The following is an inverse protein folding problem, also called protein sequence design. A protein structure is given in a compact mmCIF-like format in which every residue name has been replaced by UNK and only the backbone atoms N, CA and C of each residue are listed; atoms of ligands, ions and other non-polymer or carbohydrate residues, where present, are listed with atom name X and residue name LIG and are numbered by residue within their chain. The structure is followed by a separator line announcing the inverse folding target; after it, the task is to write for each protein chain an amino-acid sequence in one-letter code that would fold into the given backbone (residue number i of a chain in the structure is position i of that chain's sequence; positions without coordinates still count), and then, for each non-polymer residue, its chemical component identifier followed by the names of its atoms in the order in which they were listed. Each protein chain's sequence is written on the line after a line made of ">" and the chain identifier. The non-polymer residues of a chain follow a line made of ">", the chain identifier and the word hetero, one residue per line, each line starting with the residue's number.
data_IF_463302502438
#
_entry.id   IF_463302502438
#
_cell.length_a   1.000
_cell.length_b   1.000
_cell.length_c   1.000
_cell.angle_alpha   90.00
_cell.angle_beta   90.00
_cell.angle_gamma   90.00
#
_symmetry.space_group_name_H-M   'P 1'
#
loop_
_entity.id
_entity.type
_entity.pdbx_description
1 polymer ?
#
# COMPACT_ATOMS: atom_id res chain seq x y z
N UNK A 1 -21.45 -6.17 10.80
CA UNK A 1 -21.66 -5.73 9.87
C UNK A 1 -23.14 -4.79 8.96
N UNK A 2 -23.32 -3.45 9.04
CA UNK A 2 -23.98 -2.97 8.81
C UNK A 2 -24.93 -2.76 7.77
N UNK A 3 -26.17 -2.57 7.26
CA UNK A 3 -27.02 -2.78 6.13
C UNK A 3 -26.24 -2.13 4.90
N UNK A 4 -26.50 -3.11 4.00
CA UNK A 4 -25.94 -2.90 2.39
C UNK A 4 -26.29 -2.34 2.03
N UNK A 5 -27.42 -2.05 1.94
CA UNK A 5 -28.80 -1.28 1.16
C UNK A 5 -29.26 0.14 2.04
N UNK A 6 -29.45 1.17 2.16
CA UNK A 6 -29.32 2.27 3.16
C UNK A 6 -30.72 3.09 3.02
N UNK A 7 -31.83 2.80 1.56
CA UNK A 7 -32.76 2.65 1.19
C UNK A 7 -34.18 2.10 0.95
N UNK A 8 -35.48 1.65 0.82
CA UNK A 8 -36.40 0.30 0.54
C UNK A 8 -37.14 1.22 0.18
N UNK A 9 -37.45 0.90 -1.00
CA UNK A 9 -38.82 1.00 -1.94
C UNK A 9 -40.01 0.62 -1.04
N UNK A 10 -40.96 1.28 -0.07
CA UNK A 10 -42.07 0.42 0.44
C UNK A 10 -43.14 0.03 -0.66
N UNK A 11 -42.78 -0.79 -1.20
CA UNK A 11 -43.41 -1.59 -2.17
C UNK A 11 -44.02 -3.13 -2.37
N UNK A 12 -44.89 -3.10 -1.32
CA UNK A 12 -45.29 -5.33 -1.19
C UNK A 12 -45.35 -5.80 -2.94
N UNK A 13 -45.48 -5.54 -4.17
CA UNK A 13 -45.74 -6.17 -5.16
C UNK A 13 -44.31 -6.50 -5.72
N UNK A 14 -43.55 -5.18 -5.57
CA UNK A 14 -41.75 -5.32 -6.05
C UNK A 14 -41.22 -4.55 -5.25
N UNK A 15 -40.63 -4.98 -4.30
CA UNK A 15 -39.73 -4.26 -3.45
C UNK A 15 -37.63 -4.23 -3.74
N UNK A 16 -37.56 -2.77 -3.82
CA UNK A 16 -36.33 -2.85 -4.72
C UNK A 16 -35.38 -1.97 -3.29
N UNK A 17 -34.41 -2.37 -3.26
CA UNK A 17 -33.04 -2.19 -2.65
C UNK A 17 -32.26 -1.05 -2.55
N UNK A 18 -32.09 0.28 -2.27
CA UNK A 18 -30.25 1.01 -2.89
C UNK A 18 -29.84 1.19 -2.17
N UNK A 19 -28.24 1.05 -2.64
CA UNK A 19 -27.27 2.37 -1.67
C UNK A 19 -27.32 3.41 -1.89
N UNK A 20 -28.03 4.10 -1.24
CA UNK A 20 -28.12 5.87 -1.77
C UNK A 20 -27.12 6.74 -0.61
N UNK A 21 -26.93 6.30 0.80
CA UNK A 21 -26.46 7.12 0.95
C UNK A 21 -24.75 6.62 1.40
N UNK A 22 -24.02 7.80 0.85
CA UNK A 22 -22.34 7.49 0.98
C UNK A 22 -21.66 8.37 2.27
N UNK A 23 -20.88 7.86 2.57
CA UNK A 23 -19.48 8.30 3.47
C UNK A 23 -18.69 8.70 2.63
N UNK A 24 -18.24 9.88 2.42
CA UNK A 24 -17.48 10.71 1.67
C UNK A 24 -15.77 10.77 2.82
N UNK A 25 -14.62 10.88 2.09
CA UNK A 25 -13.55 11.66 2.92
C UNK A 25 -12.76 12.49 1.78
N UNK A 26 -11.70 12.76 2.19
CA UNK A 26 -10.68 13.50 1.51
C UNK A 26 -9.46 12.95 1.40
N UNK A 27 -8.31 13.78 0.88
CA UNK A 27 -7.09 13.13 1.16
C UNK A 27 -6.26 13.72 2.41
N UNK A 28 -6.99 14.57 2.83
CA UNK A 28 -6.41 15.73 4.09
C UNK A 28 -6.73 14.32 5.25
N UNK A 29 -7.74 13.98 5.43
CA UNK A 29 -8.41 13.21 6.16
C UNK A 29 -7.38 11.77 6.51
N UNK A 30 -6.85 11.36 5.33
CA UNK A 30 -6.26 10.00 5.24
C UNK A 30 -4.20 10.90 5.38
N UNK A 31 -4.12 12.03 5.80
CA UNK A 31 -2.84 12.40 5.98
C UNK A 31 -2.80 12.16 7.90
N UNK A 32 -3.46 12.56 7.59
CA UNK A 32 -3.65 12.63 9.77
C UNK A 32 -3.84 11.72 10.07
N UNK A 33 -4.18 10.37 9.55
CA UNK A 33 -4.18 9.31 9.68
C UNK A 33 -5.57 9.27 10.39
N UNK A 34 -6.47 9.35 9.86
CA UNK A 34 -7.98 9.52 10.86
C UNK A 34 -8.59 8.11 10.02
N UNK A 35 -8.93 6.99 11.09
CA UNK A 35 -9.76 6.02 10.58
C UNK A 35 -11.38 6.26 11.12
N UNK A 36 -12.17 5.75 10.35
CA UNK A 36 -13.54 6.53 10.07
C UNK A 36 -14.19 4.74 9.70
N UNK A 37 -15.09 4.13 10.16
CA UNK A 37 -16.62 3.29 10.23
C UNK A 37 -17.51 3.69 10.18
N UNK A 38 -18.33 4.04 8.88
CA UNK A 38 -19.81 4.04 8.50
C UNK A 38 -20.32 3.26 8.93
N UNK A 39 -21.84 2.96 9.59
CA UNK A 39 -22.20 1.43 10.05
C UNK A 39 -24.08 2.20 10.09
N UNK A 40 -24.47 1.72 8.72
CA UNK A 40 -25.85 1.87 8.56
C UNK A 40 -26.74 0.77 8.89
N UNK A 41 -27.71 1.02 9.90
CA UNK A 41 -28.62 0.54 10.91
C UNK A 41 -30.00 -0.23 9.60
N UNK A 42 -30.29 -0.72 10.32
CA UNK A 42 -31.74 -1.35 8.96
C UNK A 42 -32.77 -0.56 9.25
N UNK A 43 -33.34 0.01 8.01
CA UNK A 43 -34.51 0.93 8.19
C UNK A 43 -35.85 0.72 9.22
N UNK A 44 -35.97 1.95 9.62
CA UNK A 44 -37.06 1.29 11.38
C UNK A 44 -38.85 0.96 9.99
N UNK A 45 -39.29 1.09 11.54
CA UNK A 45 -40.39 0.94 10.99
C UNK A 45 -41.49 2.42 10.49
N UNK A 46 -40.55 3.54 10.70
CA UNK A 46 -41.23 5.08 10.24
C UNK A 46 -40.48 5.37 9.54
N UNK A 47 -39.23 4.59 8.74
CA UNK A 47 -38.46 5.03 7.61
C UNK A 47 -38.08 4.34 6.86
N UNK A 48 -37.95 4.37 5.50
CA UNK A 48 -37.38 3.80 4.41
C UNK A 48 -35.64 4.14 4.21
N UNK A 49 -35.84 5.42 5.19
CA UNK A 49 -34.16 5.26 5.16
C UNK A 49 -33.27 4.75 6.29
N UNK A 50 -32.48 4.26 6.18
CA UNK A 50 -31.49 3.59 7.55
C UNK A 50 -30.43 4.84 8.19
N UNK A 51 -30.36 5.22 8.70
CA UNK A 51 -29.71 5.56 9.84
C UNK A 51 -28.34 5.41 9.91
N UNK A 52 -27.50 6.50 9.52
CA UNK A 52 -26.04 6.00 9.43
C UNK A 52 -25.53 6.43 10.85
N UNK A 53 -24.45 5.66 11.23
CA UNK A 53 -23.02 6.29 12.41
C UNK A 53 -22.17 6.51 12.17
N UNK A 54 -21.11 7.32 12.11
CA UNK A 54 -19.96 7.36 12.22
C UNK A 54 -19.04 7.25 13.02
N UNK A 55 -18.26 6.51 12.94
CA UNK A 55 -16.89 6.44 14.21
C UNK A 55 -15.76 6.69 13.78
N UNK A 56 -15.45 7.75 14.72
CA UNK A 56 -14.04 7.80 14.78
C UNK A 56 -13.14 7.01 15.54
N UNK A 57 -11.94 6.63 15.16
CA UNK A 57 -10.76 5.94 16.23
C UNK A 57 -9.15 6.46 15.71
N UNK A 58 -8.74 6.43 16.81
CA UNK A 58 -7.75 6.89 17.10
C UNK A 58 -6.53 5.69 16.63
N UNK A 59 -5.06 6.13 15.99
CA UNK A 59 -4.22 5.68 15.39
C UNK A 59 -4.18 4.05 16.28
N UNK A 60 -4.89 2.81 15.26
CA UNK A 60 -4.36 1.43 16.10
C UNK A 60 -2.62 1.74 15.77
N UNK A 61 -2.73 0.37 17.04
CA UNK A 61 -0.97 0.27 17.20
C UNK A 61 -0.63 -0.55 16.29
N UNK A 62 0.45 -0.19 15.61
CA UNK A 62 1.40 -0.77 15.06
C UNK A 62 1.29 -2.60 14.56
N UNK A 63 0.27 -3.36 14.13
CA UNK A 63 0.84 -4.64 13.69
C UNK A 63 1.89 -5.07 12.89
N UNK A 64 2.32 -6.27 13.03
CA UNK A 64 3.23 -6.49 12.35
C UNK A 64 2.83 -7.05 11.48
N UNK A 65 3.61 -6.43 10.03
CA UNK A 65 2.93 -6.11 8.76
C UNK A 65 3.34 -7.92 8.35
N UNK A 66 2.66 -8.50 7.62
CA UNK A 66 2.38 -10.08 6.72
C UNK A 66 4.13 -9.94 5.88
N UNK A 67 4.85 -10.93 5.60
CA UNK A 67 5.95 -10.88 4.80
C UNK A 67 5.19 -10.99 3.24
N UNK A 68 5.73 -9.96 2.40
CA UNK A 68 5.26 -9.67 0.97
C UNK A 68 6.20 -9.70 0.19
N UNK A 69 6.63 -10.51 -1.01
CA UNK A 69 7.44 -10.23 -1.60
C UNK A 69 7.49 -9.55 -2.94
N UNK A 70 8.26 -8.72 -2.85
CA UNK A 70 8.38 -7.33 -4.59
C UNK A 70 9.00 -7.66 -5.68
N UNK A 71 8.34 -7.53 -6.67
CA UNK A 71 8.62 -7.92 -7.83
C UNK A 71 10.20 -7.53 -8.08
N UNK A 72 10.83 -6.15 -7.90
CA UNK A 72 11.47 -5.26 -8.36
C UNK A 72 12.72 -5.89 -7.86
N UNK A 73 12.89 -6.90 -6.77
CA UNK A 73 13.76 -7.59 -5.79
C UNK A 73 14.40 -8.58 -6.97
N UNK A 74 13.49 -9.10 -7.64
CA UNK A 74 13.80 -10.09 -8.81
C UNK A 74 14.86 -9.07 -10.08
N UNK A 75 14.83 -8.30 -10.43
CA UNK A 75 15.28 -7.72 -10.85
C UNK A 75 16.87 -6.98 -10.40
N UNK A 76 17.24 -7.29 -8.94
CA UNK A 76 18.18 -6.55 -8.28
C UNK A 76 19.34 -7.88 -8.36
N UNK A 77 20.86 -7.57 -8.82
CA UNK A 77 21.92 -8.65 -9.16
C UNK A 77 22.09 -9.48 -8.23
N UNK A 78 21.94 -9.24 -6.69
CA UNK A 78 22.73 -10.00 -5.12
C UNK A 78 21.19 -11.16 -5.21
N UNK A 79 20.01 -10.96 -6.17
CA UNK A 79 18.88 -11.15 -5.39
C UNK A 79 19.12 -12.86 -5.57
N UNK A 80 19.61 -13.92 -6.63
CA UNK A 80 19.67 -15.19 -6.69
C UNK A 80 20.29 -15.54 -5.80
N UNK A 81 21.78 -14.53 -5.72
CA UNK A 81 22.30 -15.18 -4.68
C UNK A 81 22.39 -15.39 -3.03
N UNK A 82 21.29 -14.11 -3.03
CA UNK A 82 20.42 -14.19 -1.42
C UNK A 82 19.34 -15.33 -1.49
N UNK A 83 18.49 -15.79 -2.58
CA UNK A 83 17.59 -16.89 -2.38
C UNK A 83 18.81 -18.24 -2.48
N UNK A 84 19.80 -18.73 -3.17
CA UNK A 84 20.84 -19.60 -3.47
C UNK A 84 21.17 -20.30 -1.77
N UNK A 85 21.30 -18.96 -1.02
CA UNK A 85 22.16 -19.49 0.50
C UNK A 85 20.76 -19.64 1.22
N UNK A 86 19.22 -19.27 1.06
CA UNK A 86 18.40 -19.76 1.84
C UNK A 86 17.77 -20.87 1.79
N UNK A 87 17.99 -21.28 0.39
CA UNK A 87 17.26 -22.08 -0.84
C UNK A 87 18.02 -23.59 -0.39
N UNK A 88 19.56 -23.86 -0.40
CA UNK A 88 20.27 -24.99 0.13
C UNK A 88 19.99 -25.86 1.73
N UNK A 89 18.95 -25.12 2.39
CA UNK A 89 18.82 -26.01 3.58
C UNK A 89 17.70 -27.02 3.45
N UNK A 90 17.09 -27.56 2.96
CA UNK A 90 15.69 -28.67 2.73
C UNK A 90 16.22 -29.69 1.89
N UNK A 91 15.52 -30.78 2.10
CA UNK A 91 15.38 -32.00 1.82
C UNK A 91 14.29 -32.49 0.57
N UNK A 92 14.26 -33.51 0.05
CA UNK A 92 13.20 -33.45 -1.15
C UNK A 92 11.48 -33.75 -0.84
N UNK A 93 10.94 -34.00 -0.03
CA UNK A 93 9.59 -34.17 0.47
C UNK A 93 9.21 -33.32 1.44
N UNK A 94 7.93 -32.34 0.94
CA UNK A 94 7.55 -31.19 1.63
C UNK A 94 8.05 -29.70 1.42
N UNK A 95 8.44 -29.41 0.24
CA UNK A 95 9.48 -28.62 0.00
C UNK A 95 9.24 -27.39 0.07
N UNK A 96 7.99 -26.85 -0.50
CA UNK A 96 8.00 -25.64 -0.26
C UNK A 96 7.72 -24.44 0.47
N UNK A 97 6.78 -24.60 1.54
CA UNK A 97 6.41 -23.44 2.61
C UNK A 97 8.19 -24.05 3.54
N UNK A 98 8.88 -25.10 3.97
CA UNK A 98 9.89 -25.55 4.41
C UNK A 98 11.13 -24.65 3.99
N UNK A 99 10.73 -24.36 2.50
CA UNK A 99 11.97 -23.85 1.86
C UNK A 99 11.70 -21.74 1.71
N UNK A 100 10.97 -21.56 2.43
CA UNK A 100 10.50 -20.21 2.08
C UNK A 100 10.85 -19.60 3.44
N UNK A 101 10.46 -20.70 4.74
CA UNK A 101 10.61 -20.22 6.01
C UNK A 101 12.18 -19.48 6.13
N UNK A 102 13.21 -20.20 6.02
CA UNK A 102 14.85 -19.89 6.21
C UNK A 102 14.60 -18.50 5.48
N UNK A 103 14.65 -18.30 4.36
CA UNK A 103 14.16 -17.37 2.67
C UNK A 103 14.07 -16.49 3.26
N UNK A 104 12.55 -16.04 4.22
CA UNK A 104 11.99 -14.86 4.50
C UNK A 104 12.95 -13.86 5.36
N UNK A 105 13.80 -14.38 6.30
CA UNK A 105 14.70 -13.48 6.89
C UNK A 105 15.86 -13.01 5.94
N UNK A 106 16.99 -13.39 5.54
CA UNK A 106 17.50 -12.97 4.24
C UNK A 106 16.66 -11.78 3.36
N UNK A 107 15.31 -12.57 2.97
CA UNK A 107 14.44 -11.73 1.65
C UNK A 107 14.41 -10.26 2.59
N UNK A 108 14.13 -10.03 3.70
CA UNK A 108 13.83 -9.23 4.61
C UNK A 108 14.83 -8.24 4.92
N UNK A 109 16.30 -8.72 5.19
CA UNK A 109 17.34 -7.77 5.17
C UNK A 109 17.56 -7.56 4.13
N UNK A 110 17.48 -8.32 3.13
CA UNK A 110 17.37 -7.60 1.53
C UNK A 110 16.98 -6.28 1.40
N UNK A 111 15.64 -6.50 1.43
CA UNK A 111 14.77 -5.43 1.09
C UNK A 111 15.12 -4.27 1.86
N UNK A 112 15.40 -4.47 3.06
CA UNK A 112 16.04 -3.53 4.08
C UNK A 112 17.03 -2.52 4.08
N UNK A 113 18.12 -3.31 2.81
CA UNK A 113 19.07 -2.90 2.89
C UNK A 113 19.26 -2.15 1.57
N UNK A 114 18.85 -2.72 0.67
CA UNK A 114 18.61 -2.07 -0.83
C UNK A 114 17.14 -1.14 -1.18
N UNK A 115 16.15 -1.51 -0.90
CA UNK A 115 14.49 -1.01 -0.86
C UNK A 115 14.09 -0.49 0.20
N UNK A 116 14.24 -0.32 1.59
CA UNK A 116 13.85 0.33 2.60
C UNK A 116 13.94 1.73 2.19
N UNK A 117 12.76 2.90 2.84
CA UNK A 117 12.55 3.91 2.13
C UNK A 117 12.90 4.61 0.78
N UNK A 118 12.35 3.74 0.06
CA UNK A 118 12.86 3.51 -1.39
C UNK A 118 12.31 5.20 -1.96
N UNK A 119 11.20 6.06 -1.65
CA UNK A 119 11.11 7.06 -2.03
C UNK A 119 12.07 8.60 -1.36
N UNK A 120 12.63 7.80 -0.13
CA UNK A 120 13.60 8.84 0.31
C UNK A 120 15.08 8.69 -0.68
N UNK A 121 15.33 7.21 -0.71
CA UNK A 121 16.66 7.31 -1.61
C UNK A 121 16.31 7.78 -3.00
N UNK A 122 15.16 7.96 -3.63
CA UNK A 122 14.74 8.20 -4.82
C UNK A 122 15.19 10.09 -4.80
N UNK A 123 14.96 9.96 -4.11
CA UNK A 123 15.22 11.82 -3.77
C UNK A 123 16.54 12.24 -4.15
N UNK A 124 17.24 11.51 -3.04
CA UNK A 124 18.42 11.93 -2.91
C UNK A 124 19.42 11.90 -4.24
N UNK A 125 19.04 11.00 -5.29
CA UNK A 125 20.14 11.26 -6.40
C UNK A 125 19.34 12.50 -7.62
N UNK A 126 18.27 12.41 -7.36
CA UNK A 126 17.21 13.63 -8.07
C UNK A 126 17.92 14.96 -7.41
N UNK A 127 18.37 14.97 -6.00
CA UNK A 127 19.42 16.43 -6.05
C UNK A 127 20.36 16.61 -6.38
N UNK A 128 21.73 15.17 -6.57
CA UNK A 128 22.68 15.26 -7.41
C UNK A 128 22.64 15.77 -8.84
N UNK A 129 21.43 14.93 -8.85
CA UNK A 129 21.81 14.89 -10.77
C UNK A 129 20.94 16.44 -11.02
N UNK A 130 20.69 17.43 -9.98
CA UNK A 130 20.15 18.73 -10.45
C UNK A 130 21.51 19.43 -10.05
N UNK A 131 22.13 19.11 -8.99
CA UNK A 131 23.71 19.57 -8.56
C UNK A 131 24.88 19.72 -9.91
N UNK A 132 24.84 18.19 -10.64
CA UNK A 132 25.59 17.99 -11.51
C UNK A 132 25.00 18.27 -12.92
N UNK A 133 23.66 19.03 -13.19
CA UNK A 133 23.29 19.58 -14.23
C UNK A 133 23.62 21.13 -14.00
N UNK A 134 23.66 21.87 -12.89
CA UNK A 134 24.28 23.00 -12.63
C UNK A 134 25.57 22.77 -13.03
N UNK A 135 26.55 22.14 -12.32
CA UNK A 135 27.64 21.89 -12.87
C UNK A 135 27.93 22.12 -14.35
N UNK A 136 26.91 21.20 -15.06
CA UNK A 136 27.13 21.30 -16.74
C UNK A 136 26.91 22.20 -17.22
N UNK A 137 25.84 23.00 -16.99
CA UNK A 137 25.69 24.38 -17.53
C UNK A 137 26.44 25.38 -17.45
N UNK A 138 27.27 25.13 -16.25
CA UNK A 138 28.87 26.27 -16.11
C UNK A 138 30.00 26.19 -16.55
N UNK A 139 29.95 24.34 -17.40
CA UNK A 139 31.23 24.07 -17.84
C UNK A 139 30.96 23.03 -18.36
N UNK A 140 30.16 23.04 -20.24
CA UNK A 140 29.34 21.84 -21.08
C UNK A 140 30.46 20.93 -21.24
N UNK A 141 31.56 21.63 -21.63
CA UNK A 141 32.96 21.16 -22.69
C UNK A 141 33.42 20.08 -21.59
N UNK A 142 33.48 20.09 -20.19
CA UNK A 142 34.36 19.27 -19.26
C UNK A 142 33.67 17.57 -19.19
N UNK A 143 34.18 16.76 -19.90
CA UNK A 143 33.68 15.22 -20.21
C UNK A 143 33.85 14.59 -18.50
N UNK A 144 34.30 14.79 -17.84
CA UNK A 144 34.08 14.74 -16.42
C UNK A 144 32.56 14.48 -16.14
N UNK A 145 32.46 16.40 -15.90
CA UNK A 145 31.22 16.48 -15.75
C UNK A 145 29.64 15.68 -16.28
N UNK A 146 30.30 15.62 -18.06
CA UNK A 146 29.42 14.76 -18.87
C UNK A 146 29.04 13.40 -18.14
N UNK A 147 30.48 12.68 -18.07
CA UNK A 147 29.83 11.28 -17.57
C UNK A 147 29.48 11.01 -16.19
N UNK A 148 29.75 11.95 -15.40
CA UNK A 148 29.20 11.99 -14.24
C UNK A 148 27.54 12.14 -14.08
N UNK A 149 27.19 13.57 -15.15
CA UNK A 149 25.80 13.84 -15.42
C UNK A 149 24.92 12.20 -15.75
N UNK A 150 26.14 11.66 -16.67
CA UNK A 150 25.30 10.18 -17.35
C UNK A 150 25.15 9.13 -16.03
N UNK A 151 25.81 9.13 -15.29
CA UNK A 151 26.26 8.10 -14.32
C UNK A 151 24.49 8.11 -13.24
N UNK A 152 24.94 9.57 -13.02
CA UNK A 152 23.49 10.45 -11.69
C UNK A 152 22.08 9.63 -12.71
N UNK A 153 21.42 10.22 -14.02
CA UNK A 153 20.79 10.14 -15.08
C UNK A 153 20.61 8.79 -14.78
N UNK A 154 21.19 7.59 -15.36
CA UNK A 154 20.74 6.15 -14.52
C UNK A 154 20.39 6.20 -14.04
N UNK A 155 20.88 6.27 -12.33
CA UNK A 155 20.59 5.78 -11.15
C UNK A 155 19.53 6.69 -10.48
N UNK A 156 19.20 7.43 -11.22
CA UNK A 156 17.93 8.09 -11.12
C UNK A 156 16.74 7.61 -11.62
N UNK A 157 17.08 7.36 -13.01
CA UNK A 157 15.94 6.63 -13.63
C UNK A 157 15.36 5.77 -13.21
N UNK A 158 16.53 4.22 -12.55
CA UNK A 158 16.47 3.46 -12.21
C UNK A 158 15.80 3.16 -10.65
N UNK A 159 15.80 4.21 -9.91
CA UNK A 159 15.26 4.64 -8.77
C UNK A 159 13.28 4.29 -8.58
N UNK A 160 13.46 5.85 -9.61
CA UNK A 160 12.51 6.01 -10.13
C UNK A 160 11.22 4.40 -10.72
N UNK A 161 12.04 4.04 -11.20
CA UNK A 161 11.44 2.47 -11.70
C UNK A 161 11.15 1.82 -11.01
N UNK A 162 11.94 1.79 -10.13
CA UNK A 162 11.72 0.71 -8.61
C UNK A 162 10.59 1.16 -7.57
N UNK A 163 10.74 2.46 -7.45
CA UNK A 163 9.51 3.49 -6.57
C UNK A 163 8.33 3.07 -7.41
N UNK A 164 8.26 2.92 -8.59
CA UNK A 164 7.06 2.67 -9.08
C UNK A 164 6.55 1.13 -9.20
N UNK A 165 7.66 0.77 -9.19
CA UNK A 165 7.06 -0.69 -9.24
C UNK A 165 6.52 -1.23 -7.53
N UNK A 166 7.00 -0.77 -6.77
CA UNK A 166 6.61 -0.29 -5.19
C UNK A 166 5.79 -0.33 -5.29
N UNK A 167 5.39 0.96 -5.73
CA UNK A 167 3.92 1.46 -5.35
C UNK A 167 2.85 0.44 -6.23
N UNK A 168 3.11 0.46 -7.78
CA UNK A 168 2.32 0.22 -8.44
C UNK A 168 1.82 -1.56 -7.92
N UNK A 169 2.48 -2.65 -7.33
CA UNK A 169 2.41 -3.62 -6.64
C UNK A 169 1.43 -3.80 -5.28
N UNK A 170 1.84 -2.67 -4.49
CA UNK A 170 1.09 -2.45 -3.40
C UNK A 170 -0.72 -1.77 -3.34
N UNK A 171 -0.71 -0.90 -4.58
CA UNK A 171 -2.26 -0.88 -4.79
C UNK A 171 -2.57 -1.78 -5.60
N UNK A 172 -1.81 -3.04 -5.78
CA UNK A 172 -2.73 -4.13 -6.64
C UNK A 172 -3.77 -3.33 -7.83
N UNK A 173 -3.02 -2.70 -8.76
CA UNK A 173 -3.94 -1.66 -9.86
C UNK A 173 -3.71 -2.78 -11.28
N UNK A 174 -4.13 -3.20 -11.83
CA UNK A 174 -3.50 -4.65 -13.40
C UNK A 174 -3.85 -3.54 -14.72
N UNK A 175 -4.92 -2.45 -14.44
CA UNK A 175 -5.54 -1.98 -15.77
C UNK A 175 -4.90 -0.41 -16.07
N UNK A 176 -4.68 0.21 -15.14
CA UNK A 176 -4.22 1.23 -15.54
C UNK A 176 -2.84 1.04 -15.85
N UNK A 177 -2.13 1.34 -16.93
CA UNK A 177 -1.11 1.28 -17.52
C UNK A 177 -0.26 2.67 -18.09
N UNK A 178 -1.03 3.88 -17.45
CA UNK A 178 -0.93 5.18 -17.87
C UNK A 178 -0.24 6.00 -16.57
N UNK A 179 0.30 6.76 -16.97
CA UNK A 179 1.31 7.92 -16.96
C UNK A 179 2.62 7.28 -15.37
N UNK A 180 3.72 7.73 -15.24
CA UNK A 180 4.94 8.03 -14.34
C UNK A 180 4.84 8.43 -13.01
N UNK A 181 2.81 8.90 -13.01
CA UNK A 181 2.55 9.89 -11.77
C UNK A 181 3.04 8.88 -10.63
N UNK A 182 3.87 9.05 -9.97
CA UNK A 182 3.97 8.10 -8.30
C UNK A 182 3.09 8.43 -7.42
N UNK A 183 2.68 9.93 -7.89
CA UNK A 183 1.69 9.93 -6.25
C UNK A 183 0.33 10.05 -6.43
N UNK A 184 0.03 9.29 -7.37
CA UNK A 184 -1.37 8.43 -7.73
C UNK A 184 -1.21 7.15 -7.08
N UNK A 185 0.20 7.00 -7.36
CA UNK A 185 -0.07 5.42 -6.74
C UNK A 185 0.21 5.04 -5.65
N UNK A 186 1.10 6.11 -5.13
CA UNK A 186 0.74 6.84 -3.63
C UNK A 186 -0.19 6.97 -2.84
N UNK A 187 -1.25 7.71 -3.35
CA UNK A 187 -2.60 8.29 -2.62
C UNK A 187 -3.55 6.55 -2.71
N UNK A 188 -3.20 5.95 -3.89
CA UNK A 188 -4.19 4.71 -3.87
C UNK A 188 -3.39 3.65 -3.06
N UNK A 189 -2.38 3.54 -2.59
CA UNK A 189 -2.13 2.35 -1.34
C UNK A 189 -2.22 3.21 -0.14
N UNK A 190 -2.51 4.00 -0.03
CA UNK A 190 -2.85 4.94 1.58
C UNK A 190 -4.28 4.80 1.32
N UNK A 191 -5.33 5.36 0.43
CA UNK A 191 -7.01 4.53 0.70
C UNK A 191 -7.06 3.20 0.62
N UNK A 192 -6.18 2.20 -0.10
CA UNK A 192 -6.32 0.94 0.52
C UNK A 192 -6.00 0.74 2.11
N UNK A 193 -4.97 0.64 2.42
CA UNK A 193 -4.68 0.69 3.51
C UNK A 193 -5.95 1.17 4.52
N UNK A 194 -6.09 2.06 4.62
CA UNK A 194 -7.22 2.56 4.90
C UNK A 194 -8.52 1.70 5.28
N UNK A 195 -8.69 1.50 3.99
CA UNK A 195 -9.88 0.44 3.40
C UNK A 195 -9.88 -1.25 3.66
N UNK A 196 -8.44 -1.51 3.79
CA UNK A 196 -8.28 -2.86 4.94
C UNK A 196 -8.34 -3.09 5.97
N UNK A 197 -8.21 -1.61 6.46
CA UNK A 197 -8.17 -1.65 8.04
C UNK A 197 -9.10 -2.12 9.35
N UNK A 198 -9.41 -2.90 9.57
CA UNK A 198 -10.42 -3.74 10.62
C UNK A 198 -10.72 -2.57 11.50
N UNK A 199 -11.06 -2.04 12.12
CA UNK A 199 -11.80 -1.29 12.91
C UNK A 199 -12.86 -1.76 13.86
N UNK A 200 -13.39 -2.62 13.35
CA UNK A 200 -14.43 -2.81 13.91
C UNK A 200 -15.02 -4.42 14.06
N UNK A 201 -14.72 -5.21 15.10
CA UNK A 201 -15.50 -7.02 15.09
C UNK A 201 -16.64 -6.88 15.79
N UNK A 202 -17.74 -7.63 15.04
CA UNK A 202 -18.80 -8.35 15.48
C UNK A 202 -18.83 -9.69 16.11
N UNK A 203 -19.03 -10.27 17.07
CA UNK A 203 -18.98 -11.21 17.87
C UNK A 203 -20.12 -11.86 17.70
N UNK A 204 -20.27 -13.10 17.92
CA UNK A 204 -21.33 -14.34 17.30
C UNK A 204 -22.47 -13.74 18.56
N UNK A 205 -22.11 -13.78 19.70
CA UNK A 205 -22.78 -12.95 20.68
C UNK A 205 -23.89 -11.54 20.48
N UNK A 206 -23.50 -10.64 19.48
CA UNK A 206 -23.97 -9.57 19.62
C UNK A 206 -23.05 -8.22 20.03
N UNK A 207 -22.23 -8.38 20.68
CA UNK A 207 -21.55 -6.94 20.87
C UNK A 207 -20.78 -6.72 20.02
N UNK A 208 -19.81 -5.21 19.55
CA UNK A 208 -19.08 -4.77 18.70
C UNK A 208 -17.90 -4.50 19.06
N UNK A 209 -16.67 -5.13 19.65
CA UNK A 209 -15.57 -4.87 19.44
C UNK A 209 -14.75 -3.84 18.59
N UNK A 210 -14.66 -2.41 19.53
CA UNK A 210 -13.86 -1.70 19.06
C UNK A 210 -12.55 -1.33 19.35
N UNK A 211 -11.58 -1.91 20.47
CA UNK A 211 -10.60 -2.05 21.12
C UNK A 211 -9.74 -2.67 19.92
N UNK A 212 -8.51 -1.93 19.75
CA UNK A 212 -6.98 -2.21 19.34
C UNK A 212 -7.13 -3.75 20.04
N UNK A 213 -6.85 -3.59 21.25
CA UNK A 213 -6.22 -4.54 22.01
C UNK A 213 -6.90 -5.91 22.16
N UNK A 214 -8.22 -5.99 21.69
CA UNK A 214 -9.11 -7.07 21.57
C UNK A 214 -9.50 -7.72 19.75
N UNK A 215 -8.70 -6.95 18.92
CA UNK A 215 -8.66 -7.20 17.67
C UNK A 215 -7.05 -7.66 17.51
N UNK A 216 -7.15 -8.97 17.38
CA UNK A 216 -5.52 -9.58 17.56
C UNK A 216 -4.71 -9.04 16.42
#
# INVERSE_FOLDING_TARGET
>A
MGCYNTWYSNNDCNPVWYMLDRVLFNNEWLAIGMHCNAYFSPPGSLSDQSSGIISIFDLLAFKPKSFRFFNMWADHSNFIATMENGWNLSTAQYSLCRKLKPIKGPLKAFNNLHFSYISVRAKEPDLALQDAQLQFKSNPKNAAIRDSLGEHRKKVVFLAEVERHFYYQKAKIHFLKMDRNIKFFHDMVKRKATKSSILTITKSDGPIITSAADIG
#
